data_IF_349458377494
#
_entry.id   IF_349458377494
#
_cell.length_a   1.000
_cell.length_b   1.000
_cell.length_c   1.000
_cell.angle_alpha   90.00
_cell.angle_beta   90.00
_cell.angle_gamma   90.00
#
_symmetry.space_group_name_H-M   'P 1'
#
loop_
_entity.id
_entity.type
_entity.pdbx_description
1 polymer ?
#
# COMPACT_ATOMS: atom_id res chain seq x y z
N UNK A 1 14.79 9.80 -3.43
CA UNK A 1 13.68 8.54 -3.48
C UNK A 1 14.22 7.17 -4.11
N UNK A 2 14.43 5.99 -3.18
CA UNK A 2 14.81 4.97 -3.86
C UNK A 2 13.46 3.95 -4.50
N UNK A 3 13.71 4.02 -5.79
CA UNK A 3 12.69 2.95 -6.76
C UNK A 3 12.49 2.11 -6.16
N UNK A 4 11.07 1.21 -7.04
CA UNK A 4 10.46 0.11 -6.51
C UNK A 4 10.94 -1.32 -7.16
N UNK A 5 12.50 -1.28 -6.35
CA UNK A 5 13.29 -2.43 -6.71
C UNK A 5 13.08 -3.21 -5.37
N UNK A 6 12.37 -2.87 -4.71
CA UNK A 6 11.83 -3.78 -3.36
C UNK A 6 10.59 -4.82 -3.76
N UNK A 7 10.89 -6.17 -3.63
CA UNK A 7 10.16 -7.01 -3.52
C UNK A 7 8.51 -7.43 -3.55
N UNK A 8 8.11 -7.67 -4.20
CA UNK A 8 6.61 -7.57 -3.82
C UNK A 8 6.74 -8.97 -3.03
N UNK A 9 5.68 -8.95 -1.76
CA UNK A 9 5.73 -9.94 -0.89
C UNK A 9 4.15 -9.97 -0.25
N UNK A 10 4.16 -10.85 0.50
CA UNK A 10 2.82 -10.96 1.15
C UNK A 10 2.63 -10.25 2.24
N UNK A 11 1.92 -9.34 2.78
CA UNK A 11 1.66 -8.50 3.77
C UNK A 11 0.61 -8.16 4.21
N UNK A 12 0.16 -7.81 5.64
CA UNK A 12 -1.18 -7.70 6.19
C UNK A 12 -1.75 -6.28 6.02
N UNK A 13 -2.84 -6.06 5.43
CA UNK A 13 -3.52 -4.54 5.45
C UNK A 13 -3.41 -3.94 6.88
N UNK A 14 -2.57 -2.76 6.55
CA UNK A 14 -2.69 -2.11 8.43
C UNK A 14 -4.19 -1.59 9.08
N UNK A 15 -5.28 -1.51 7.09
CA UNK A 15 -6.61 -1.34 7.73
C UNK A 15 -7.56 -2.23 7.85
N UNK A 16 -7.59 -3.37 7.92
CA UNK A 16 -8.57 -4.47 7.63
C UNK A 16 -7.87 -5.62 8.53
N UNK A 17 -6.47 -5.87 8.33
CA UNK A 17 -5.80 -7.23 8.98
C UNK A 17 -5.93 -8.72 8.05
N UNK A 18 -6.32 -8.21 6.78
CA UNK A 18 -6.48 -8.98 5.65
C UNK A 18 -4.87 -9.29 5.22
N UNK A 19 -4.76 -10.15 4.34
CA UNK A 19 -3.37 -10.52 3.47
C UNK A 19 -3.47 -9.61 2.12
N UNK A 20 -2.81 -8.97 1.90
CA UNK A 20 -2.09 -8.58 0.84
C UNK A 20 -0.71 -8.55 0.20
N UNK A 21 -0.89 -8.07 -1.17
CA UNK A 21 0.22 -8.50 -2.12
C UNK A 21 0.89 -6.95 -1.91
N UNK A 22 2.00 -6.58 -1.88
CA UNK A 22 2.91 -4.91 -1.87
C UNK A 22 4.55 -4.80 -2.02
N UNK A 23 4.73 -3.68 -1.79
CA UNK A 23 6.07 -3.16 -2.07
C UNK A 23 6.54 -2.80 -0.29
N UNK A 24 6.94 -3.08 0.00
CA UNK A 24 7.25 -2.18 1.69
C UNK A 24 7.67 -0.44 1.76
N UNK A 25 6.98 0.10 2.08
CA UNK A 25 7.47 1.45 2.05
C UNK A 25 8.36 1.54 3.17
N UNK A 26 9.99 2.06 2.41
CA UNK A 26 10.88 2.09 3.74
C UNK A 26 10.87 2.79 4.50
N UNK A 27 9.55 4.08 5.51
CA UNK A 27 9.69 4.67 6.44
C UNK A 27 8.13 4.07 7.39
N UNK A 28 7.99 2.52 7.12
CA UNK A 28 6.60 1.95 7.92
C UNK A 28 7.15 0.56 8.63
N UNK A 29 6.61 0.45 9.39
CA UNK A 29 6.33 -0.68 9.81
C UNK A 29 6.36 -2.36 9.15
N UNK A 30 7.40 -2.72 9.06
CA UNK A 30 7.70 -4.15 8.47
C UNK A 30 6.58 -4.74 8.49
N UNK A 31 5.97 -5.60 7.28
CA UNK A 31 5.09 -7.34 7.19
C UNK A 31 3.61 -6.36 7.10
N UNK A 32 3.48 -4.79 7.05
CA UNK A 32 2.24 -4.19 7.18
C UNK A 32 1.64 -3.28 5.44
N UNK A 33 0.78 -3.73 4.58
CA UNK A 33 0.31 -2.62 3.75
C UNK A 33 -0.63 -2.31 3.62
N UNK A 34 -1.17 -1.73 2.29
CA UNK A 34 -2.53 -1.37 1.89
C UNK A 34 -3.30 -2.51 0.42
N UNK A 35 -4.57 -2.72 1.39
CA UNK A 35 -5.32 -3.73 0.35
C UNK A 35 -6.19 -3.16 -0.40
N UNK A 36 -6.14 -3.38 -2.07
CA UNK A 36 -7.29 -3.02 -2.60
C UNK A 36 -8.93 -2.14 -1.95
N UNK A 37 -9.43 -2.68 -1.04
CA UNK A 37 -10.40 -2.72 -0.83
C UNK A 37 -10.79 -1.49 -0.04
N UNK A 38 -9.40 -1.47 0.67
CA UNK A 38 -8.84 -0.45 1.80
C UNK A 38 -8.63 0.94 1.46
N UNK A 39 -7.96 0.92 0.13
CA UNK A 39 -7.99 2.14 -0.50
C UNK A 39 -9.02 2.54 -1.37
N UNK A 40 -9.76 1.88 -1.66
CA UNK A 40 -10.73 2.41 -2.61
C UNK A 40 -11.40 3.06 -1.46
N UNK A 41 -11.89 2.60 -0.19
CA UNK A 41 -12.58 3.25 0.96
C UNK A 41 -12.25 4.09 1.67
N UNK A 42 -10.84 4.43 1.77
CA UNK A 42 -9.77 5.87 2.15
C UNK A 42 -10.22 6.59 0.91
N UNK A 43 -9.46 6.17 -0.56
CA UNK A 43 -9.93 7.56 -1.39
C UNK A 43 -11.79 7.97 -1.65
N UNK A 44 -12.67 6.82 -1.13
CA UNK A 44 -14.27 7.50 -1.24
C UNK A 44 -14.50 7.63 -0.05
N UNK A 45 -14.08 8.06 0.94
CA UNK A 45 -13.86 8.94 2.22
C UNK A 45 -13.31 10.21 1.87
N UNK A 46 -12.55 10.66 1.14
CA UNK A 46 -11.80 11.69 0.32
C UNK A 46 -10.38 11.95 1.03
N UNK A 47 -10.12 11.00 1.48
CA UNK A 47 -8.49 10.76 1.85
C UNK A 47 -7.37 11.72 0.63
N UNK A 48 -6.56 12.39 0.84
CA UNK A 48 -5.83 13.00 -0.81
C UNK A 48 -5.07 12.17 -1.02
N UNK A 49 -4.45 12.40 -2.00
CA UNK A 49 -3.62 11.24 -2.97
C UNK A 49 -2.20 11.71 -2.12
N UNK A 50 -2.19 13.10 -1.64
CA UNK A 50 -0.81 13.14 -0.92
C UNK A 50 -0.92 12.34 0.68
N UNK A 51 -2.06 12.72 1.45
CA UNK A 51 -2.31 11.24 2.48
C UNK A 51 -1.85 10.01 2.11
N UNK A 52 -2.38 9.28 0.99
CA UNK A 52 -2.34 8.10 0.63
C UNK A 52 -1.10 7.71 0.44
N UNK A 53 -0.35 8.79 -0.33
CA UNK A 53 1.46 8.34 -0.76
C UNK A 53 2.02 8.55 0.46
N UNK A 54 2.05 9.53 1.42
CA UNK A 54 2.57 9.50 2.85
C UNK A 54 2.24 8.50 3.82
N UNK A 55 1.31 8.05 4.00
CA UNK A 55 0.79 6.90 4.66
C UNK A 55 0.79 5.45 4.32
N UNK A 56 0.55 5.07 2.90
CA UNK A 56 0.79 3.81 2.14
C UNK A 56 1.65 4.06 1.16
N UNK A 57 2.05 4.70 0.67
CA UNK A 57 3.22 5.17 -0.32
C UNK A 57 1.98 5.08 -2.04
N UNK A 58 2.85 4.83 -2.53
CA UNK A 58 2.19 4.85 -3.93
C UNK A 58 1.33 3.93 -4.73
N UNK A 59 0.63 4.07 -5.26
CA UNK A 59 -0.52 3.26 -5.75
C UNK A 59 -0.11 2.47 -7.32
N UNK A 60 -0.35 1.23 -7.16
CA UNK A 60 0.67 0.54 -8.06
C UNK A 60 1.84 -0.11 -8.11
N UNK A 61 2.58 0.90 -7.10
CA UNK A 61 4.02 0.48 -6.94
C UNK A 61 4.14 0.01 -5.37
N UNK A 62 3.29 0.24 -4.43
CA UNK A 62 3.44 -0.45 -2.76
C UNK A 62 2.18 -1.24 -2.43
N UNK A 63 1.03 -0.44 -3.02
CA UNK A 63 -0.22 -1.41 -3.36
C UNK A 63 -1.00 -1.36 -4.11
N UNK A 64 -2.01 -2.45 -4.60
CA UNK A 64 -2.94 -2.32 -5.95
C UNK A 64 -1.48 -3.07 -6.93
N UNK A 65 -0.91 -3.57 -6.73
CA UNK A 65 0.24 -4.33 -7.15
C UNK A 65 -0.86 -5.12 -8.41
N UNK A 66 -0.73 -5.24 -9.75
CA UNK A 66 -1.77 -6.05 -10.62
C UNK A 66 -0.27 -6.53 -11.24
N UNK A 67 0.19 -8.08 -11.01
CA UNK A 67 0.67 -8.66 -11.35
C UNK A 67 -0.01 -9.33 -12.83
N UNK A 68 0.21 -8.75 -13.80
CA UNK A 68 -0.30 -9.21 -15.21
C UNK A 68 0.77 -10.40 -15.30
#
# INVERSE_FOLDING_TARGET
MKNGKDKIKGLVCCCCGSLTKGRQWYNRDIGYGLCDRCAGWLEGKGTTAEEMTSCYGERGVHYCINLT
#
